data_IF_268085263490
#
_entry.id   IF_268085263490
#
_cell.length_a   1.000
_cell.length_b   1.000
_cell.length_c   1.000
_cell.angle_alpha   90.00
_cell.angle_beta   90.00
_cell.angle_gamma   90.00
#
_symmetry.space_group_name_H-M   'P 1'
#
loop_
_entity.id
_entity.type
_entity.pdbx_description
1 polymer ?
#
# COMPACT_ATOMS: atom_id res chain seq x y z
N UNK A 1 -16.52 -2.85 1.89
CA UNK A 1 -14.52 -2.80 2.30
C UNK A 1 -14.71 -1.21 1.37
N UNK A 2 -13.99 0.18 2.42
CA UNK A 2 -13.21 0.58 1.61
C UNK A 2 -12.58 0.23 0.13
N UNK A 3 -12.95 0.74 -1.16
CA UNK A 3 -12.54 0.34 -2.16
C UNK A 3 -11.00 1.61 -2.38
N UNK A 4 -9.94 0.96 -1.93
CA UNK A 4 -8.76 1.72 -2.40
C UNK A 4 -8.74 1.46 -3.75
N UNK A 5 -8.80 3.03 -4.54
CA UNK A 5 -8.82 3.30 -6.11
C UNK A 5 -7.37 4.29 -6.39
N UNK A 6 -6.90 4.26 -7.55
CA UNK A 6 -6.10 5.71 -7.87
C UNK A 6 -6.80 6.71 -7.62
N UNK A 7 -6.08 7.62 -7.36
CA UNK A 7 -6.27 9.24 -6.34
C UNK A 7 -6.84 8.61 -5.05
N UNK A 8 -6.54 7.50 -4.88
CA UNK A 8 -7.60 7.84 -3.26
C UNK A 8 -6.37 8.28 -1.55
N UNK A 9 -7.25 8.91 -1.14
CA UNK A 9 -5.72 9.75 -0.67
C UNK A 9 -6.29 8.46 0.99
N UNK A 10 -4.78 8.31 1.29
CA UNK A 10 -4.69 7.24 2.60
C UNK A 10 -3.78 6.86 3.13
N UNK A 11 -3.77 6.98 4.29
CA UNK A 11 -2.87 7.09 5.72
C UNK A 11 -1.92 6.01 5.95
N UNK A 12 -0.44 5.74 5.82
CA UNK A 12 -0.06 4.75 6.11
C UNK A 12 -0.06 4.53 7.56
N UNK A 13 -0.68 3.18 7.74
CA UNK A 13 -0.48 3.01 9.55
C UNK A 13 0.21 1.45 9.60
N UNK A 14 1.33 1.59 9.56
CA UNK A 14 2.39 0.49 9.72
C UNK A 14 2.06 0.10 11.81
N UNK A 15 1.71 -0.94 12.09
CA UNK A 15 1.37 -1.24 13.07
C UNK A 15 2.54 -1.55 13.95
N UNK A 16 3.63 -1.89 12.98
CA UNK A 16 5.23 -2.66 13.96
C UNK A 16 5.68 -1.14 14.31
N UNK A 17 6.15 -0.98 15.91
CA UNK A 17 6.56 0.46 15.62
C UNK A 17 8.39 -0.02 15.57
N UNK A 18 8.85 -1.19 15.10
CA UNK A 18 10.14 -1.77 15.00
C UNK A 18 10.40 -1.52 13.81
N UNK A 19 9.60 -1.56 12.35
CA UNK A 19 10.07 -1.27 11.34
C UNK A 19 10.73 -0.16 10.99
N UNK A 20 12.15 0.09 10.20
CA UNK A 20 12.66 1.20 10.20
C UNK A 20 11.98 2.39 9.27
N UNK A 21 11.09 1.56 8.40
CA UNK A 21 9.88 2.52 8.20
C UNK A 21 8.54 3.00 8.50
N UNK A 22 8.55 2.52 10.07
CA UNK A 22 7.45 3.20 10.62
C UNK A 22 7.65 4.40 11.04
N UNK A 23 8.87 5.15 11.78
CA UNK A 23 9.03 6.45 11.98
C UNK A 23 9.02 7.64 10.47
N UNK A 24 9.23 6.72 9.31
CA UNK A 24 9.75 7.74 8.35
C UNK A 24 8.14 7.74 7.55
N UNK A 25 7.33 6.58 7.82
CA UNK A 25 5.83 6.72 7.09
C UNK A 25 4.91 6.27 7.54
N UNK A 26 4.87 5.77 9.01
CA UNK A 26 4.14 5.85 9.96
C UNK A 26 2.98 7.42 10.12
N UNK A 27 1.66 7.34 9.98
CA UNK A 27 1.08 8.56 9.93
C UNK A 27 1.19 9.62 8.53
N UNK A 28 1.95 8.88 8.16
CA UNK A 28 2.31 10.35 6.47
C UNK A 28 0.93 9.40 5.86
N UNK A 29 0.41 10.69 5.21
CA UNK A 29 -0.76 10.62 4.10
C UNK A 29 -0.23 10.53 2.61
N UNK A 30 -0.57 9.88 1.63
CA UNK A 30 -0.63 9.91 0.69
C UNK A 30 -1.35 9.56 -0.37
N UNK A 31 -1.31 9.72 -2.01
CA UNK A 31 -2.16 9.08 -2.90
C UNK A 31 -2.23 7.75 -3.67
N UNK A 32 -2.56 6.83 -3.54
CA UNK A 32 -2.67 5.62 -4.34
C UNK A 32 -2.39 6.72 -6.17
N UNK A 33 -1.00 5.55 -6.65
CA UNK A 33 -0.95 6.17 -7.90
C UNK A 33 -1.13 5.22 -8.88
N UNK A 34 -1.01 4.21 -8.38
CA UNK A 34 -1.37 2.86 -8.84
C UNK A 34 -1.74 1.29 -8.01
N UNK A 35 -2.86 1.03 -8.28
CA UNK A 35 -3.41 -0.14 -7.87
C UNK A 35 -2.92 -1.82 -8.64
N UNK A 36 -2.01 -2.28 -8.10
CA UNK A 36 -1.65 -3.68 -9.06
C UNK A 36 -1.71 -4.36 -8.19
N UNK A 37 -3.06 -5.35 -8.87
CA UNK A 37 -3.83 -6.41 -8.39
C UNK A 37 -2.65 -7.70 -8.81
N UNK A 38 -2.30 -8.12 -8.35
CA UNK A 38 -1.17 -9.43 -8.98
C UNK A 38 -2.38 -10.77 -9.06
N UNK A 39 -2.62 -10.69 -10.72
CA UNK A 39 -3.94 -11.59 -11.65
C UNK A 39 -2.64 -12.45 -12.53
N UNK A 40 -1.66 -12.60 -11.34
CA UNK A 40 -0.44 -13.45 -12.27
C UNK A 40 -0.19 -14.91 -11.15
N UNK A 41 -1.50 -14.94 -10.32
CA UNK A 41 -1.47 -16.52 -9.49
C UNK A 41 -2.53 -16.99 -10.43
N UNK A 42 -2.66 -17.74 -12.06
CA UNK A 42 -2.70 -18.82 -12.43
C UNK A 42 -2.49 -20.11 -11.69
N UNK A 43 -2.03 -20.48 -10.50
CA UNK A 43 -0.80 -21.35 -10.46
C UNK A 43 -0.89 -21.69 -8.64
N UNK A 44 -0.89 -21.15 -7.62
CA UNK A 44 -0.79 -21.04 -6.29
C UNK A 44 -2.21 -20.32 -5.28
N UNK A 45 -2.74 -21.55 -5.33
CA UNK A 45 -3.91 -21.25 -4.33
C UNK A 45 -3.98 -20.39 -2.99
N UNK A 46 -4.02 -19.50 -2.81
CA UNK A 46 -3.61 -18.76 -1.10
C UNK A 46 -4.41 -17.06 -1.88
N UNK A 47 -5.57 -17.18 -2.36
CA UNK A 47 -6.66 -16.26 -2.92
C UNK A 47 -6.76 -14.90 -1.98
N UNK A 48 -6.12 -14.28 -0.83
CA UNK A 48 -6.75 -13.45 -0.19
C UNK A 48 -5.78 -12.26 0.05
N UNK A 49 -4.51 -12.34 -0.41
CA UNK A 49 -3.62 -10.61 -0.24
C UNK A 49 -2.49 -10.73 -1.04
N UNK A 50 -3.06 -10.33 -2.12
CA UNK A 50 -2.12 -10.19 -3.66
C UNK A 50 -2.46 -8.75 -4.06
N UNK A 51 -3.15 -7.39 -3.39
CA UNK A 51 -3.08 -6.33 -3.64
C UNK A 51 -2.01 -5.41 -3.49
N UNK A 52 -0.99 -4.92 -4.82
CA UNK A 52 -0.17 -4.13 -4.15
C UNK A 52 -0.57 -2.75 -4.22
N UNK A 53 -0.32 -1.37 -3.57
CA UNK A 53 -0.93 -0.38 -3.64
C UNK A 53 0.72 0.76 -3.91
N UNK A 54 0.73 1.09 -5.03
CA UNK A 54 1.86 1.97 -5.33
C UNK A 54 1.23 3.77 -4.73
N UNK A 55 1.67 4.05 -3.38
CA UNK A 55 1.40 5.38 -2.49
C UNK A 55 2.56 6.32 -3.26
N UNK A 56 2.19 7.87 -3.26
CA UNK A 56 2.60 8.81 -3.47
C UNK A 56 2.35 9.50 -2.21
N UNK A 57 3.55 9.77 -1.31
CA UNK A 57 3.93 10.40 0.08
C UNK A 57 3.70 11.78 -0.21
N UNK A 58 3.01 12.96 0.47
CA UNK A 58 3.76 13.99 0.49
C UNK A 58 4.93 14.57 0.42
N UNK A 59 5.68 13.74 0.62
CA UNK A 59 6.99 14.63 0.76
C UNK A 59 8.02 13.94 -0.85
N UNK A 60 6.95 13.76 -1.59
CA UNK A 60 7.37 13.20 -3.09
C UNK A 60 8.09 12.00 -3.14
N UNK A 61 8.13 11.01 -2.20
CA UNK A 61 8.50 9.65 -1.88
C UNK A 61 7.16 8.79 -2.39
N UNK A 62 7.65 7.75 -2.95
CA UNK A 62 6.74 6.73 -3.78
C UNK A 62 6.81 5.63 -2.78
N UNK A 63 5.80 4.88 -2.38
CA UNK A 63 6.28 3.71 -1.37
C UNK A 63 5.00 2.64 -1.74
N UNK A 64 5.42 1.16 -1.88
CA UNK A 64 4.59 0.41 -2.34
C UNK A 64 4.20 -0.28 -1.08
N UNK A 65 2.78 -0.45 -0.78
CA UNK A 65 2.13 -1.29 0.70
C UNK A 65 1.46 -2.59 -0.16
N UNK A 66 1.35 -3.75 0.58
CA UNK A 66 0.16 -4.48 0.47
C UNK A 66 -0.51 -4.80 1.38
N UNK A 67 -1.82 -4.83 1.04
CA UNK A 67 -2.99 -5.10 1.67
C UNK A 67 -2.88 -6.15 2.40
#
# INVERSE_FOLDING_TARGET
MPSLSVGSRVRVDIPDERDPEYEQFHGTHGEIMHVLSDDLGATTGSDEDSQIYQIELDGGEQANFRA
#
